data_IF_405180766539
#
_entry.id   IF_405180766539
#
_cell.length_a   1.000
_cell.length_b   1.000
_cell.length_c   1.000
_cell.angle_alpha   90.00
_cell.angle_beta   90.00
_cell.angle_gamma   90.00
#
_symmetry.space_group_name_H-M   'P 1'
#
loop_
_entity.id
_entity.type
_entity.pdbx_description
1 polymer ?
#
# COMPACT_ATOMS: atom_id res chain seq x y z
N UNK A 1 59.92 0.16 -60.02
CA UNK A 1 60.72 0.91 -59.34
C UNK A 1 60.43 2.46 -59.33
N UNK A 2 60.62 3.09 -57.94
CA UNK A 2 60.53 4.56 -57.30
C UNK A 2 60.49 5.44 -58.25
N UNK A 3 59.26 6.60 -58.03
CA UNK A 3 59.07 7.23 -56.85
C UNK A 3 60.02 8.99 -57.07
N UNK A 4 59.26 9.64 -57.46
CA UNK A 4 59.75 10.92 -56.58
C UNK A 4 58.58 11.72 -57.50
N UNK A 5 57.61 12.62 -56.36
CA UNK A 5 57.90 13.93 -55.57
C UNK A 5 58.35 15.32 -56.90
N UNK A 6 57.15 16.43 -56.59
CA UNK A 6 56.92 16.95 -55.84
C UNK A 6 56.48 17.99 -56.43
N UNK A 7 54.90 18.78 -55.72
CA UNK A 7 54.28 20.33 -55.43
C UNK A 7 54.19 21.33 -56.92
N UNK A 8 53.28 22.23 -56.47
CA UNK A 8 52.60 23.25 -55.21
C UNK A 8 51.42 23.32 -55.47
N UNK A 9 51.07 23.76 -54.28
CA UNK A 9 50.02 24.63 -53.94
C UNK A 9 50.18 26.01 -53.27
N UNK A 10 49.74 27.00 -53.15
CA UNK A 10 49.34 27.59 -52.30
C UNK A 10 48.21 28.95 -52.42
N UNK A 11 48.38 29.47 -51.81
CA UNK A 11 47.60 30.87 -50.95
C UNK A 11 46.12 30.58 -50.71
N UNK A 12 45.48 30.12 -49.43
CA UNK A 12 44.99 31.28 -48.68
C UNK A 12 43.48 31.81 -48.23
N UNK A 13 42.81 32.03 -47.48
CA UNK A 13 42.84 33.08 -45.86
C UNK A 13 41.46 32.65 -45.06
N UNK A 14 42.07 32.72 -43.94
CA UNK A 14 41.67 33.43 -42.69
C UNK A 14 40.29 33.12 -42.48
N UNK A 15 39.82 32.86 -41.12
CA UNK A 15 38.90 33.64 -40.21
C UNK A 15 39.40 33.06 -39.07
N UNK A 16 39.33 33.11 -37.62
CA UNK A 16 39.18 33.05 -36.39
C UNK A 16 38.09 33.93 -35.82
N UNK A 17 37.82 32.75 -34.56
CA UNK A 17 37.25 33.22 -33.35
C UNK A 17 37.19 31.76 -32.48
N UNK A 18 38.16 32.16 -31.66
CA UNK A 18 38.32 30.73 -30.23
C UNK A 18 37.55 30.85 -29.45
N UNK A 19 36.42 29.88 -28.99
CA UNK A 19 35.51 29.13 -28.37
C UNK A 19 36.03 28.93 -27.20
N UNK A 20 35.99 29.74 -26.14
CA UNK A 20 36.17 29.50 -24.35
C UNK A 20 35.68 28.37 -23.91
N UNK A 21 36.53 27.15 -24.12
CA UNK A 21 35.27 25.83 -23.62
C UNK A 21 35.17 25.91 -21.89
N UNK A 22 35.26 26.91 -20.94
CA UNK A 22 35.43 27.05 -19.64
C UNK A 22 34.35 27.52 -19.33
N UNK A 23 33.17 28.32 -19.95
CA UNK A 23 32.18 29.05 -19.19
C UNK A 23 30.78 27.63 -18.24
N UNK A 24 30.81 27.87 -16.85
CA UNK A 24 29.53 27.24 -16.80
C UNK A 24 28.47 27.44 -17.56
N UNK A 25 27.45 26.66 -17.53
CA UNK A 25 26.16 26.95 -18.43
C UNK A 25 25.11 27.41 -17.79
N UNK A 26 25.03 28.78 -18.77
CA UNK A 26 24.14 29.46 -17.80
C UNK A 26 22.98 29.33 -16.88
N UNK A 27 22.48 29.57 -15.71
CA UNK A 27 21.94 28.99 -14.45
C UNK A 27 20.28 28.69 -14.94
N UNK A 28 19.81 29.15 -15.93
CA UNK A 28 18.47 28.96 -17.34
C UNK A 28 18.48 27.66 -17.32
N UNK A 29 19.68 27.29 -18.31
CA UNK A 29 19.97 25.95 -18.50
C UNK A 29 19.63 24.41 -17.93
N UNK A 30 20.87 24.75 -16.37
CA UNK A 30 20.63 24.08 -15.06
C UNK A 30 19.24 23.78 -13.95
N UNK A 31 18.60 25.23 -14.04
CA UNK A 31 16.66 25.36 -14.03
C UNK A 31 15.95 24.78 -15.25
N UNK A 32 16.06 24.35 -15.99
CA UNK A 32 16.06 24.07 -16.82
C UNK A 32 15.64 22.06 -17.14
N UNK A 33 17.09 21.67 -17.03
CA UNK A 33 17.21 20.02 -16.93
C UNK A 33 16.90 19.58 -15.16
N UNK A 34 17.28 20.51 -14.66
CA UNK A 34 16.70 20.20 -13.10
C UNK A 34 14.36 19.86 -12.98
N UNK A 35 14.30 20.95 -13.87
CA UNK A 35 12.92 20.95 -14.00
C UNK A 35 11.91 19.62 -14.47
N UNK A 36 13.16 19.32 -16.08
CA UNK A 36 12.95 18.05 -16.89
C UNK A 36 13.13 16.87 -16.22
N UNK A 37 14.55 16.95 -15.40
CA UNK A 37 14.51 15.85 -14.36
C UNK A 37 13.48 15.62 -13.33
N UNK A 38 12.89 16.55 -12.55
CA UNK A 38 11.74 16.28 -11.74
C UNK A 38 10.53 16.00 -12.27
N UNK A 39 10.55 16.13 -13.28
CA UNK A 39 9.30 16.06 -14.36
C UNK A 39 9.09 14.59 -14.66
N UNK A 40 10.15 13.97 -14.98
CA UNK A 40 10.56 12.59 -15.69
C UNK A 40 10.70 11.59 -14.68
N UNK A 41 10.95 12.18 -13.31
CA UNK A 41 10.66 11.81 -11.65
C UNK A 41 9.64 11.47 -11.16
N UNK A 42 8.38 12.81 -11.52
CA UNK A 42 7.17 12.34 -11.64
C UNK A 42 6.21 11.68 -12.54
N UNK A 43 6.73 11.55 -13.94
CA UNK A 43 5.99 10.85 -14.25
C UNK A 43 6.71 9.34 -14.16
N UNK A 44 7.54 8.94 -13.75
CA UNK A 44 8.13 7.58 -13.86
C UNK A 44 7.30 7.09 -12.35
N UNK A 45 7.07 8.15 -11.34
CA UNK A 45 6.80 7.53 -9.73
C UNK A 45 5.21 7.68 -10.54
N UNK A 46 4.50 8.24 -11.26
CA UNK A 46 3.10 8.29 -11.42
C UNK A 46 2.98 6.64 -12.14
N UNK A 47 3.79 6.67 -13.04
CA UNK A 47 3.55 5.50 -13.55
C UNK A 47 4.14 3.92 -12.96
N UNK A 48 4.65 4.19 -11.98
CA UNK A 48 4.77 3.24 -10.99
C UNK A 48 3.77 3.07 -9.90
N UNK A 49 2.75 4.23 -9.45
CA UNK A 49 2.22 3.92 -9.06
C UNK A 49 0.38 3.17 -9.43
N UNK A 50 0.42 3.72 -10.91
CA UNK A 50 -0.66 3.12 -11.53
C UNK A 50 -0.21 1.69 -12.18
N UNK A 51 0.78 1.42 -12.07
CA UNK A 51 1.24 0.11 -12.11
C UNK A 51 1.31 -1.10 -11.50
N UNK A 52 1.69 -0.70 -10.05
CA UNK A 52 1.36 -1.20 -8.76
C UNK A 52 0.02 -1.82 -8.55
N UNK A 53 -0.83 -0.39 -8.96
CA UNK A 53 -2.32 -0.87 -8.76
C UNK A 53 -3.20 -1.52 -9.98
N UNK A 54 -2.29 -1.75 -10.81
CA UNK A 54 -2.58 -2.74 -11.90
C UNK A 54 -2.22 -4.10 -11.44
N UNK A 55 -1.31 -4.30 -10.78
CA UNK A 55 -0.77 -6.03 -10.42
C UNK A 55 -2.17 -6.47 -9.50
N UNK A 56 -2.34 -8.03 -10.20
CA UNK A 56 -4.22 -8.61 -9.71
C UNK A 56 -3.54 -9.10 -8.55
N UNK A 57 -2.81 -9.24 -7.81
CA UNK A 57 -2.22 -9.20 -6.44
C UNK A 57 -2.70 -8.52 -5.26
N UNK A 58 -2.72 -6.68 -6.07
CA UNK A 58 -3.04 -5.95 -5.48
C UNK A 58 -4.45 -5.48 -5.23
N UNK A 59 -5.41 -5.88 -6.09
CA UNK A 59 -6.30 -5.82 -6.95
C UNK A 59 -7.00 -6.59 -5.51
N UNK A 60 -6.34 -8.25 -5.81
CA UNK A 60 -7.18 -9.32 -4.56
C UNK A 60 -6.96 -8.76 -3.16
N UNK A 61 -5.84 -7.73 -3.04
CA UNK A 61 -5.67 -7.63 -1.73
C UNK A 61 -7.31 -6.25 -0.99
N UNK A 62 -7.09 -5.45 -2.16
CA UNK A 62 -8.42 -4.19 -1.94
C UNK A 62 -9.55 -5.38 -1.84
N UNK A 63 -9.34 -6.36 -2.99
CA UNK A 63 -10.99 -6.96 -2.58
C UNK A 63 -11.37 -6.96 -1.54
N UNK A 64 -10.14 -8.36 -0.91
CA UNK A 64 -10.44 -8.98 0.10
C UNK A 64 -10.53 -7.84 1.51
N UNK A 65 -9.84 -6.68 1.77
CA UNK A 65 -10.03 -5.51 2.66
C UNK A 65 -11.40 -5.61 2.89
N UNK A 66 -11.67 -4.73 1.66
CA UNK A 66 -13.19 -4.28 1.73
C UNK A 66 -14.32 -5.14 1.58
N UNK A 67 -14.13 -6.38 1.32
CA UNK A 67 -15.29 -7.33 1.62
C UNK A 67 -14.88 -8.40 2.95
N UNK A 68 -14.01 -8.18 3.36
CA UNK A 68 -13.65 -8.04 5.33
C UNK A 68 -14.18 -7.51 6.24
N UNK A 69 -13.85 -5.76 5.67
CA UNK A 69 -14.59 -4.78 6.15
C UNK A 69 -16.05 -4.87 6.75
N UNK A 70 -16.61 -5.08 5.52
CA UNK A 70 -18.23 -5.52 4.99
C UNK A 70 -19.05 -6.31 6.16
N UNK A 71 -18.20 -7.17 5.91
CA UNK A 71 -18.56 -8.58 6.75
C UNK A 71 -18.56 -8.52 8.07
N UNK A 72 -16.85 -7.72 8.38
CA UNK A 72 -17.07 -7.26 9.99
C UNK A 72 -18.03 -6.81 10.48
N UNK A 73 -18.72 -5.67 9.72
CA UNK A 73 -19.43 -5.00 10.46
C UNK A 73 -20.70 -5.64 10.24
N UNK A 74 -21.02 -6.45 9.06
CA UNK A 74 -22.50 -6.82 9.19
C UNK A 74 -22.56 -8.07 10.64
N UNK A 75 -21.55 -9.04 10.66
CA UNK A 75 -21.74 -9.48 12.06
C UNK A 75 -21.82 -9.18 12.94
N UNK A 76 -22.12 -7.80 13.19
CA UNK A 76 -21.99 -6.75 14.71
C UNK A 76 -23.18 -5.96 14.41
N UNK A 77 -23.90 -5.86 13.27
CA UNK A 77 -24.83 -5.52 13.06
C UNK A 77 -26.00 -7.00 13.35
N UNK A 78 -25.97 -7.87 13.08
CA UNK A 78 -26.70 -9.11 13.30
C UNK A 78 -26.48 -9.37 14.65
N UNK A 79 -25.51 -9.40 15.19
CA UNK A 79 -24.97 -9.33 16.79
C UNK A 79 -25.56 -8.90 17.94
N UNK A 80 -25.91 -7.56 16.82
CA UNK A 80 -26.53 -6.23 18.25
C UNK A 80 -26.17 -5.63 18.79
N UNK A 81 -24.69 -5.51 18.86
CA UNK A 81 -23.73 -5.31 19.62
C UNK A 81 -22.85 -3.71 19.71
N UNK A 82 -23.51 -3.38 18.85
CA UNK A 82 -22.81 -1.82 18.32
C UNK A 82 -22.00 -2.11 17.22
N UNK A 83 -21.71 -1.27 16.88
CA UNK A 83 -20.74 -1.21 15.50
C UNK A 83 -19.26 -0.82 15.91
N UNK A 84 -18.37 -1.32 15.33
CA UNK A 84 -17.07 -0.89 15.35
C UNK A 84 -16.83 1.08 14.56
N UNK A 85 -17.37 0.89 13.75
CA UNK A 85 -17.50 2.48 12.68
C UNK A 85 -18.39 3.31 13.65
N UNK A 86 -19.12 2.89 14.08
CA UNK A 86 -20.36 4.11 14.85
C UNK A 86 -18.95 4.35 16.65
N UNK A 87 -18.75 3.32 16.79
CA UNK A 87 -17.87 3.30 17.92
C UNK A 87 -16.61 4.37 18.07
N UNK A 88 -15.76 3.79 16.87
CA UNK A 88 -14.52 5.10 16.41
C UNK A 88 -14.96 6.06 15.86
N UNK A 89 -16.27 6.40 15.35
CA UNK A 89 -17.13 7.35 14.92
C UNK A 89 -17.08 8.65 16.22
N UNK A 90 -18.02 7.88 16.92
CA UNK A 90 -18.12 8.85 18.50
C UNK A 90 -16.98 9.23 19.14
N UNK A 91 -16.14 8.36 19.39
CA UNK A 91 -15.33 8.74 20.17
C UNK A 91 -13.88 9.45 19.66
N UNK A 92 -13.82 9.23 18.56
CA UNK A 92 -12.56 10.57 18.03
C UNK A 92 -13.06 11.94 17.55
N UNK A 93 -14.47 11.78 17.25
CA UNK A 93 -15.39 12.90 17.18
C UNK A 93 -15.37 13.83 18.97
N UNK A 94 -15.75 13.03 19.48
CA UNK A 94 -15.96 13.42 21.37
C UNK A 94 -14.45 13.86 21.68
N UNK A 95 -13.34 13.32 21.06
CA UNK A 95 -11.91 13.45 21.65
C UNK A 95 -11.09 14.55 20.73
N UNK A 96 -11.65 14.99 19.59
CA UNK A 96 -11.22 15.75 18.68
C UNK A 96 -12.05 17.15 19.05
N UNK A 97 -13.00 16.77 18.80
CA UNK A 97 -14.24 18.09 19.01
C UNK A 97 -14.78 18.56 17.58
N UNK A 98 -14.07 17.43 17.16
CA UNK A 98 -15.01 17.32 15.45
C UNK A 98 -16.96 17.90 15.27
N UNK A 99 -17.00 18.18 14.54
CA UNK A 99 -18.44 18.09 14.32
C UNK A 99 -18.73 16.59 14.30
N UNK A 100 -20.17 16.63 15.03
CA UNK A 100 -20.87 15.09 15.08
C UNK A 100 -21.42 14.30 13.69
N UNK A 101 -21.60 15.44 12.97
CA UNK A 101 -21.80 14.58 11.74
C UNK A 101 -21.19 14.14 10.51
N UNK A 102 -19.24 14.18 11.07
CA UNK A 102 -18.50 13.56 10.60
C UNK A 102 -18.27 11.76 11.06
N UNK A 103 -18.92 11.83 12.38
CA UNK A 103 -18.75 10.35 13.07
C UNK A 103 -18.75 9.21 11.81
N UNK A 104 -19.56 8.70 11.37
CA UNK A 104 -19.89 7.78 10.18
C UNK A 104 -19.04 7.53 9.49
N UNK A 105 -18.34 9.20 9.05
CA UNK A 105 -17.24 8.72 7.80
C UNK A 105 -15.70 8.95 8.48
N UNK A 106 -15.52 9.42 9.49
CA UNK A 106 -14.33 9.40 10.28
C UNK A 106 -14.88 7.46 10.83
N UNK A 107 -15.55 7.03 10.91
CA UNK A 107 -15.23 5.61 11.85
C UNK A 107 -15.14 4.45 10.49
N UNK A 108 -16.32 5.15 9.35
CA UNK A 108 -15.86 3.95 8.66
C UNK A 108 -14.39 4.01 7.82
N UNK A 109 -14.09 5.23 7.77
CA UNK A 109 -12.56 5.75 7.20
C UNK A 109 -11.47 4.76 7.83
N UNK A 110 -11.35 4.80 9.02
CA UNK A 110 -10.78 4.22 9.94
C UNK A 110 -10.71 2.53 9.94
N UNK A 111 -11.83 1.88 9.94
CA UNK A 111 -12.35 0.61 9.78
C UNK A 111 -11.67 -0.11 8.94
N UNK A 112 -12.16 0.81 7.56
CA UNK A 112 -11.47 0.55 6.31
C UNK A 112 -9.67 0.52 6.14
N UNK A 113 -9.27 1.29 6.68
CA UNK A 113 -8.02 1.55 6.59
C UNK A 113 -7.27 0.47 7.57
N UNK A 114 -7.94 0.35 8.38
CA UNK A 114 -6.88 -1.22 9.13
C UNK A 114 -7.44 -2.48 8.32
N UNK A 115 -8.53 -2.33 7.99
CA UNK A 115 -9.19 -3.83 7.13
C UNK A 115 -8.07 -3.67 5.78
N UNK A 116 -7.70 -2.68 5.32
CA UNK A 116 -7.04 -2.48 3.94
C UNK A 116 -5.66 -3.14 4.47
N UNK A 117 -4.84 -2.18 5.48
CA UNK A 117 -3.78 -2.95 5.96
C UNK A 117 -3.26 -4.10 6.27
N UNK A 118 -4.62 -5.00 7.48
CA UNK A 118 -4.69 -6.51 7.52
C UNK A 118 -4.35 -7.04 6.55
N UNK A 119 -5.68 -7.10 5.02
CA UNK A 119 -5.28 -7.76 4.36
C UNK A 119 -4.13 -7.50 3.26
N UNK A 120 -3.35 -6.11 3.32
CA UNK A 120 -2.06 -6.07 2.93
C UNK A 120 -1.13 -7.03 3.07
N UNK A 121 -1.46 -7.02 4.73
CA UNK A 121 -0.20 -7.87 5.78
C UNK A 121 -0.19 -9.53 5.12
N UNK A 122 -1.43 -9.93 5.55
CA UNK A 122 -2.22 -11.24 4.91
C UNK A 122 -1.65 -11.39 2.97
N UNK A 123 -1.54 -10.66 2.17
CA UNK A 123 -1.44 -10.48 1.01
C UNK A 123 0.18 -10.54 0.73
N UNK A 124 0.89 -9.98 1.56
CA UNK A 124 2.34 -10.13 1.70
C UNK A 124 3.10 -11.53 1.75
N UNK A 125 2.67 -12.25 2.89
CA UNK A 125 2.63 -13.18 3.15
C UNK A 125 2.54 -14.51 2.05
N UNK A 126 1.19 -14.41 1.67
CA UNK A 126 0.96 -14.90 0.70
C UNK A 126 1.44 -14.81 -0.72
N UNK A 127 2.29 -13.55 -0.94
CA UNK A 127 3.18 -13.80 -2.28
C UNK A 127 4.35 -14.55 -1.76
N UNK A 128 4.90 -14.51 -0.47
CA UNK A 128 5.75 -14.60 -0.25
C UNK A 128 6.23 -16.17 -0.14
N UNK A 129 4.69 -16.89 0.42
CA UNK A 129 4.94 -18.24 0.36
C UNK A 129 4.69 -19.20 -1.02
N UNK A 130 4.12 -18.44 -1.95
CA UNK A 130 3.36 -18.61 -3.06
C UNK A 130 4.71 -19.60 -3.82
N UNK A 131 6.12 -19.78 -3.69
CA UNK A 131 6.87 -20.18 -4.13
C UNK A 131 6.77 -21.88 -3.78
N UNK A 132 6.38 -22.31 -2.68
CA UNK A 132 6.35 -23.66 -2.17
C UNK A 132 5.11 -24.52 -3.15
N UNK A 133 4.75 -25.75 -2.35
CA UNK A 133 4.03 -26.71 -3.36
C UNK A 133 2.88 -25.70 -3.06
N UNK A 134 1.63 -26.42 -3.91
CA UNK A 134 0.29 -25.57 -4.02
C UNK A 134 -0.71 -25.78 -2.52
N UNK A 135 -0.38 -26.75 -2.24
CA UNK A 135 -1.13 -27.19 -0.70
C UNK A 135 -0.53 -26.65 0.48
N UNK A 136 0.45 -27.02 0.02
CA UNK A 136 2.17 -26.46 1.58
C UNK A 136 1.07 -24.77 1.36
N UNK A 137 1.65 -24.36 0.58
CA UNK A 137 1.72 -22.86 0.69
C UNK A 137 0.10 -22.45 1.18
N UNK A 138 -0.77 -23.36 0.78
CA UNK A 138 -2.21 -22.79 1.11
C UNK A 138 -2.54 -22.87 2.22
N UNK A 139 -1.80 -24.29 3.07
CA UNK A 139 -1.62 -24.29 4.69
C UNK A 139 -1.44 -23.42 5.55
N UNK A 140 0.16 -23.17 4.82
CA UNK A 140 0.77 -22.28 5.75
C UNK A 140 -0.20 -20.70 5.86
N UNK A 141 -0.78 -20.33 4.52
CA UNK A 141 -1.32 -19.15 4.09
C UNK A 141 -2.67 -19.17 5.57
N UNK A 142 -3.03 -20.00 5.59
CA UNK A 142 -4.32 -20.46 6.07
C UNK A 142 -4.19 -20.07 7.87
N UNK A 143 -3.48 -21.07 7.95
CA UNK A 143 -2.01 -20.88 9.69
C UNK A 143 -1.84 -19.76 9.42
N UNK A 144 -0.75 -18.79 9.10
CA UNK A 144 -0.77 -17.44 9.11
C UNK A 144 -2.08 -15.93 9.34
N UNK A 145 -3.48 -16.59 8.60
CA UNK A 145 -4.86 -16.30 8.46
C UNK A 145 -5.10 -16.48 10.06
N UNK A 146 -5.22 -17.19 10.89
CA UNK A 146 -5.84 -17.61 11.88
C UNK A 146 -4.93 -17.56 13.09
N UNK A 147 -3.46 -17.09 12.71
CA UNK A 147 -2.42 -16.18 13.82
C UNK A 147 -2.79 -14.69 14.26
N UNK A 148 -3.26 -14.29 12.64
CA UNK A 148 -3.09 -12.82 12.25
C UNK A 148 -4.38 -12.65 13.09
N UNK A 149 -5.57 -13.08 13.07
CA UNK A 149 -6.62 -13.45 13.67
C UNK A 149 -7.02 -13.12 15.05
N UNK A 150 -6.26 -13.99 15.74
CA UNK A 150 -5.92 -14.15 16.63
C UNK A 150 -5.17 -12.73 17.48
N UNK A 151 -4.48 -12.65 16.97
CA UNK A 151 -3.42 -11.82 17.25
C UNK A 151 -3.87 -10.58 16.92
N UNK A 152 -4.52 -9.88 16.12
CA UNK A 152 -5.34 -8.58 15.75
C UNK A 152 -6.61 -8.84 16.56
N UNK A 153 -6.90 -9.59 17.06
CA UNK A 153 -8.42 -9.30 18.43
C UNK A 153 -7.65 -9.45 19.39
N UNK A 154 -6.46 -9.80 20.18
CA UNK A 154 -5.99 -10.10 21.20
C UNK A 154 -5.53 -8.37 21.11
N UNK A 155 -4.79 -7.67 20.42
CA UNK A 155 -4.38 -6.54 20.32
C UNK A 155 -5.41 -4.95 20.16
N UNK A 156 -6.54 -5.82 19.77
CA UNK A 156 -7.53 -4.60 19.15
C UNK A 156 -7.69 -3.72 20.30
N UNK A 157 -8.28 -3.72 21.39
CA UNK A 157 -8.71 -2.82 22.22
C UNK A 157 -7.31 -1.93 22.28
N UNK A 158 -6.30 -1.97 22.69
CA UNK A 158 -4.70 -1.03 22.86
C UNK A 158 -4.61 -0.83 21.88
N UNK A 159 -4.43 -0.86 20.24
CA UNK A 159 -4.58 -0.52 19.56
C UNK A 159 -5.42 0.21 19.22
N UNK A 160 -7.10 0.14 19.76
CA UNK A 160 -7.90 1.33 19.43
C UNK A 160 -7.70 2.29 20.38
N UNK A 161 -7.23 2.49 21.56
CA UNK A 161 -6.66 3.40 22.41
C UNK A 161 -5.96 4.63 21.77
N UNK A 162 -4.74 4.25 21.08
CA UNK A 162 -3.83 4.66 20.49
C UNK A 162 -4.82 5.38 19.19
N UNK A 163 -5.46 4.64 18.88
CA UNK A 163 -6.25 5.36 17.35
C UNK A 163 -6.75 6.90 17.52
N UNK A 164 -8.03 6.16 18.87
CA UNK A 164 -8.93 7.30 19.41
C UNK A 164 -7.95 8.50 19.40
N UNK A 165 -6.75 8.06 20.27
CA UNK A 165 -5.67 9.57 20.79
C UNK A 165 -5.16 10.03 19.78
N UNK A 166 -4.61 9.54 18.98
CA UNK A 166 -3.92 10.21 17.91
C UNK A 166 -4.93 10.80 17.06
N UNK A 167 -5.67 10.01 16.47
CA UNK A 167 -6.87 10.77 15.94
C UNK A 167 -7.64 11.56 16.20
N UNK A 168 -7.65 11.63 17.13
CA UNK A 168 -8.49 12.74 18.45
C UNK A 168 -7.18 13.90 18.63
N UNK A 169 -6.35 13.61 18.09
CA UNK A 169 -5.16 14.96 18.92
C UNK A 169 -4.68 15.12 20.08
N UNK A 170 -4.96 14.10 20.82
CA UNK A 170 -4.32 13.83 22.07
C UNK A 170 -2.67 13.73 22.42
N UNK A 171 -2.32 13.08 20.92
CA UNK A 171 -0.74 12.40 21.32
C UNK A 171 -1.00 10.71 21.27
N UNK A 172 -0.05 10.25 22.04
CA UNK A 172 0.02 8.80 22.74
C UNK A 172 -0.25 8.83 23.71
N UNK A 173 -1.50 7.98 23.67
CA UNK A 173 -1.82 8.26 25.09
C UNK A 173 -1.02 7.34 26.25
N UNK A 174 -1.36 7.41 27.94
CA UNK A 174 -0.25 6.82 28.62
C UNK A 174 -0.85 5.53 29.11
N UNK A 175 -2.26 5.85 29.15
CA UNK A 175 -2.98 4.08 29.49
C UNK A 175 -3.78 3.66 28.59
N UNK A 176 -3.53 2.17 28.25
CA UNK A 176 -4.49 1.63 27.06
C UNK A 176 -5.63 0.52 27.77
N UNK A 177 -6.83 0.36 27.15
CA UNK A 177 -7.23 -0.74 26.95
C UNK A 177 -6.68 -1.96 27.23
N UNK A 178 -6.72 -3.15 28.17
CA UNK A 178 -6.77 -3.97 28.56
C UNK A 178 -6.79 -4.91 26.74
N UNK A 179 -5.65 -5.64 26.85
CA UNK A 179 -5.73 -6.56 26.01
C UNK A 179 -6.97 -7.75 25.60
N UNK A 180 -7.74 -8.37 25.11
CA UNK A 180 -8.56 -8.93 24.45
C UNK A 180 -8.60 -9.91 25.15
N UNK A 181 -8.40 -11.13 26.21
CA UNK A 181 -8.30 -12.31 26.57
C UNK A 181 -9.61 -13.27 26.40
N UNK A 182 -10.21 -13.03 26.24
CA UNK A 182 -11.94 -13.21 25.61
C UNK A 182 -12.24 -13.99 24.84
N UNK A 183 -12.32 -15.34 24.59
CA UNK A 183 -13.31 -15.61 22.87
C UNK A 183 -14.33 -15.55 22.81
N UNK A 184 -14.78 -14.22 22.74
CA UNK A 184 -15.98 -13.72 22.45
C UNK A 184 -16.17 -13.51 20.73
N UNK A 185 -17.60 -12.51 20.46
CA UNK A 185 -17.30 -11.96 19.35
C UNK A 185 -16.36 -11.29 18.47
N UNK A 186 -15.29 -10.61 19.50
CA UNK A 186 -13.97 -10.33 18.54
C UNK A 186 -13.36 -10.88 18.22
N UNK A 187 -13.12 -11.58 18.74
CA UNK A 187 -12.07 -12.98 18.40
C UNK A 187 -12.08 -13.73 17.03
N UNK A 188 -13.73 -13.85 17.05
CA UNK A 188 -14.45 -14.55 16.07
C UNK A 188 -14.84 -13.61 14.77
N UNK A 189 -14.88 -12.57 14.87
CA UNK A 189 -15.03 -11.82 13.86
C UNK A 189 -13.93 -11.35 13.21
N UNK A 190 -12.50 -11.05 13.94
CA UNK A 190 -11.26 -11.09 13.39
C UNK A 190 -10.96 -12.57 12.69
N UNK A 191 -11.38 -13.58 13.43
CA UNK A 191 -10.56 -15.10 12.67
C UNK A 191 -11.76 -14.72 11.27
N UNK A 192 -12.96 -14.56 11.08
CA UNK A 192 -13.65 -14.43 10.22
C UNK A 192 -12.77 -13.60 8.77
N UNK A 193 -12.79 -12.49 9.15
CA UNK A 193 -12.48 -11.71 8.38
C UNK A 193 -10.94 -11.90 7.88
N UNK A 194 -9.88 -12.82 8.05
CA UNK A 194 -8.62 -12.78 7.91
C UNK A 194 -8.81 -14.65 7.37
N UNK A 195 -9.94 -15.47 7.17
CA UNK A 195 -10.50 -15.99 6.76
C UNK A 195 -10.80 -16.65 5.56
N UNK A 196 -11.76 -14.99 5.41
CA UNK A 196 -12.38 -14.71 4.04
C UNK A 196 -11.50 -13.76 3.43
N UNK A 197 -10.23 -13.13 3.87
CA UNK A 197 -9.12 -12.74 3.13
C UNK A 197 -8.18 -13.67 2.98
N UNK A 198 -7.89 -14.71 3.09
CA UNK A 198 -6.87 -16.21 2.76
C UNK A 198 -8.17 -16.54 1.85
N UNK A 199 -9.27 -16.86 1.50
CA UNK A 199 -9.78 -17.05 0.57
C UNK A 199 -9.98 -16.54 -0.60
N UNK A 200 -10.18 -15.30 -0.49
CA UNK A 200 -9.79 -14.63 -1.62
C UNK A 200 -8.33 -14.34 -2.27
N UNK A 201 -7.45 -14.40 -1.68
CA UNK A 201 -6.16 -14.14 -1.46
C UNK A 201 -5.33 -15.33 -1.85
N UNK A 202 -5.60 -16.55 -1.38
CA UNK A 202 -4.84 -17.78 -1.39
C UNK A 202 -5.65 -18.31 -2.53
N UNK A 203 -7.20 -18.54 -2.68
CA UNK A 203 -7.43 -19.26 -3.71
C UNK A 203 -8.34 -18.30 -4.53
N UNK A 204 -8.37 -17.38 -5.04
CA UNK A 204 -8.55 -16.11 -5.86
C UNK A 204 -7.83 -16.09 -7.48
N UNK A 205 -6.70 -16.01 -7.22
CA UNK A 205 -5.16 -16.03 -8.29
C UNK A 205 -6.16 -17.71 -9.20
N UNK A 206 -6.58 -18.69 -8.63
CA UNK A 206 -7.42 -19.73 -9.51
C UNK A 206 -8.60 -19.30 -10.38
N UNK A 207 -9.05 -18.47 -9.80
CA UNK A 207 -10.16 -18.16 -10.19
C UNK A 207 -10.46 -17.24 -11.62
N UNK A 208 -9.65 -16.10 -11.09
CA UNK A 208 -9.04 -14.91 -12.11
C UNK A 208 -8.47 -15.46 -13.36
N UNK A 209 -8.21 -17.02 -14.01
CA UNK A 209 -7.54 -17.61 -14.85
C UNK A 209 -6.61 -17.54 -14.81
N UNK A 210 -5.53 -18.41 -14.68
CA UNK A 210 -4.25 -18.06 -15.65
C UNK A 210 -4.20 -17.97 -17.50
N UNK A 211 -3.39 -17.21 -18.00
CA UNK A 211 -3.64 -17.34 -19.35
C UNK A 211 -3.05 -18.63 -19.84
N UNK A 212 -3.53 -19.96 -20.42
CA UNK A 212 -3.37 -21.13 -20.85
C UNK A 212 -2.07 -20.82 -21.45
N UNK A 213 -0.97 -21.96 -21.33
CA UNK A 213 0.45 -21.74 -22.02
C UNK A 213 0.29 -22.35 -22.78
N UNK A 214 0.30 -21.49 -23.91
CA UNK A 214 0.34 -21.41 -25.35
C UNK A 214 1.10 -22.61 -25.98
N UNK A 215 0.56 -23.95 -26.09
CA UNK A 215 0.95 -25.24 -26.34
C UNK A 215 1.90 -24.59 -27.99
#
# INVERSE_FOLDING_TARGET
MLRHEESHHDWNTQHGGGVDWNEEPPRRLQALGAAELAMSDKLSSRGSATALACRPEVCLWLVAGISGSILFWLVQVVAGSGTITEFFGQQIVAAGGYPAWLGPLIGWAVHLGVSLAYAAVLGVFVVMVRRAEVRFAATLAFVAALVLGWVTAFVAPPAISVTIALLGGQGFPTTLFPFNTEPGLPLWNHLLFFIVSWAIQGLGPRWVGQPSPRR
#
